data_IF_274528127899
#
_entry.id   IF_274528127899
#
_cell.length_a   1.000
_cell.length_b   1.000
_cell.length_c   1.000
_cell.angle_alpha   90.00
_cell.angle_beta   90.00
_cell.angle_gamma   90.00
#
_symmetry.space_group_name_H-M   'P 1'
#
loop_
_entity.id
_entity.type
_entity.pdbx_description
1 polymer ?
#
# COMPACT_ATOMS: atom_id res chain seq x y z
N UNK A 1 24.57 -46.56 -18.15
CA UNK A 1 23.71 -45.56 -17.69
C UNK A 1 24.49 -44.23 -17.51
N UNK A 2 24.47 -43.37 -18.66
CA UNK A 2 25.36 -42.29 -18.60
C UNK A 2 24.82 -41.09 -17.72
N UNK A 3 24.90 -40.79 -16.98
CA UNK A 3 24.49 -39.32 -16.14
C UNK A 3 25.18 -37.96 -17.40
N UNK A 4 23.94 -37.56 -17.58
CA UNK A 4 24.10 -36.04 -18.44
C UNK A 4 24.05 -35.28 -17.73
N UNK A 5 25.31 -34.64 -17.02
CA UNK A 5 25.96 -33.41 -16.56
C UNK A 5 25.14 -32.19 -17.08
N UNK A 6 23.38 -31.68 -16.24
CA UNK A 6 22.93 -30.52 -17.11
C UNK A 6 23.74 -29.06 -16.44
N UNK A 7 24.84 -28.76 -17.06
CA UNK A 7 25.68 -27.18 -16.72
C UNK A 7 25.17 -26.36 -17.16
N UNK A 8 24.01 -26.22 -16.77
CA UNK A 8 23.02 -25.04 -16.88
C UNK A 8 23.79 -23.70 -16.35
N UNK A 9 24.90 -23.56 -17.14
CA UNK A 9 25.80 -21.85 -16.74
C UNK A 9 25.11 -21.03 -15.82
N UNK A 10 25.04 -20.68 -14.85
CA UNK A 10 24.82 -19.64 -14.16
C UNK A 10 25.12 -18.15 -14.41
N UNK A 11 24.52 -17.24 -15.69
CA UNK A 11 24.72 -16.11 -16.35
C UNK A 11 25.20 -15.33 -14.18
N UNK A 12 26.35 -14.86 -14.69
CA UNK A 12 26.97 -13.85 -13.47
C UNK A 12 26.26 -12.78 -13.42
N UNK A 13 26.05 -12.73 -11.78
CA UNK A 13 25.41 -11.43 -11.54
C UNK A 13 26.26 -10.27 -11.55
N UNK A 14 25.98 -8.99 -11.68
CA UNK A 14 26.38 -7.79 -11.47
C UNK A 14 27.44 -7.65 -10.19
N UNK A 15 27.15 -8.37 -9.29
CA UNK A 15 27.93 -8.70 -7.99
C UNK A 15 29.29 -9.38 -8.25
N UNK A 16 29.13 -10.19 -9.25
CA UNK A 16 29.81 -11.66 -9.45
C UNK A 16 30.70 -11.11 -10.13
N UNK A 17 30.19 -10.16 -11.13
CA UNK A 17 31.37 -9.26 -11.83
C UNK A 17 32.14 -8.16 -11.24
N UNK A 18 31.63 -7.30 -10.35
CA UNK A 18 31.88 -6.25 -9.09
C UNK A 18 33.12 -7.15 -8.67
N UNK A 19 32.87 -7.99 -7.80
CA UNK A 19 33.77 -9.20 -6.86
C UNK A 19 34.82 -9.56 -7.47
N UNK A 20 35.06 -9.61 -8.93
CA UNK A 20 36.00 -10.29 -9.98
C UNK A 20 36.74 -9.10 -10.32
N UNK A 21 36.24 -7.85 -10.67
CA UNK A 21 37.13 -6.77 -11.21
C UNK A 21 38.16 -6.07 -9.28
N UNK A 22 37.35 -6.29 -8.67
CA UNK A 22 37.95 -6.16 -7.14
C UNK A 22 39.26 -6.98 -6.64
N UNK A 23 38.84 -8.28 -7.19
CA UNK A 23 40.13 -9.24 -7.01
C UNK A 23 41.41 -9.16 -7.81
N UNK A 24 40.77 -8.63 -8.77
CA UNK A 24 42.04 -8.38 -9.74
C UNK A 24 42.35 -7.00 -9.64
N UNK A 25 42.33 -5.87 -8.52
CA UNK A 25 42.64 -4.89 -8.49
C UNK A 25 42.13 -4.26 -9.20
N UNK A 26 41.61 -4.35 -10.17
CA UNK A 26 41.33 -3.09 -11.66
C UNK A 26 40.12 -2.19 -11.05
N UNK A 27 39.89 -2.27 -9.04
CA UNK A 27 38.79 -1.44 -9.16
C UNK A 27 39.66 -0.10 -7.68
N UNK A 28 40.88 -0.51 -7.55
CA UNK A 28 41.70 0.28 -6.67
C UNK A 28 42.06 1.24 -6.62
N UNK A 29 42.52 1.90 -8.27
CA UNK A 29 42.99 3.66 -8.56
C UNK A 29 41.30 3.77 -8.09
N UNK A 30 40.15 3.16 -8.47
CA UNK A 30 39.26 4.35 -8.34
C UNK A 30 38.51 4.53 -7.00
N UNK A 31 38.89 3.46 -6.02
CA UNK A 31 38.44 3.23 -4.79
C UNK A 31 39.70 3.93 -3.97
N UNK A 32 40.59 4.44 -4.23
CA UNK A 32 41.60 5.50 -3.86
C UNK A 32 40.81 6.95 -3.96
N UNK A 33 40.87 7.14 -5.23
CA UNK A 33 40.05 8.62 -5.91
C UNK A 33 38.70 9.01 -4.93
N UNK A 34 37.66 7.84 -4.84
CA UNK A 34 36.72 8.16 -3.99
C UNK A 34 36.99 8.23 -2.31
N UNK A 35 37.83 7.65 -1.61
CA UNK A 35 38.65 7.82 -0.49
C UNK A 35 38.97 9.17 -0.01
N UNK A 36 39.76 9.42 -1.14
CA UNK A 36 40.06 10.80 -1.12
C UNK A 36 39.16 12.46 -1.41
N UNK A 37 37.80 11.85 -1.58
CA UNK A 37 36.73 12.61 -1.92
C UNK A 37 36.73 13.40 -2.97
N UNK A 38 37.47 12.99 -4.27
CA UNK A 38 37.88 13.81 -5.39
C UNK A 38 36.91 13.67 -6.50
N UNK A 39 35.42 12.46 -6.35
CA UNK A 39 34.84 11.54 -6.95
C UNK A 39 33.42 12.01 -6.62
N UNK A 40 32.67 12.58 -7.43
CA UNK A 40 31.10 12.29 -7.13
C UNK A 40 30.05 11.50 -7.71
N UNK A 41 29.77 10.99 -6.57
CA UNK A 41 28.83 9.32 -6.77
C UNK A 41 27.77 9.92 -7.70
N UNK A 42 26.81 10.99 -7.70
CA UNK A 42 25.89 11.10 -8.41
C UNK A 42 25.60 12.42 -8.70
N UNK A 43 24.26 12.77 -9.51
CA UNK A 43 24.68 13.67 -9.95
C UNK A 43 25.45 14.36 -11.93
N UNK A 44 25.08 15.17 -12.30
CA UNK A 44 25.43 15.05 -14.44
C UNK A 44 26.65 14.61 -14.27
N UNK A 45 27.80 15.17 -13.52
CA UNK A 45 29.11 14.62 -13.46
C UNK A 45 29.44 13.28 -12.21
N UNK A 46 28.64 12.93 -12.38
CA UNK A 46 28.89 11.84 -11.12
C UNK A 46 29.17 10.36 -11.78
N UNK A 47 30.16 9.55 -10.90
CA UNK A 47 30.48 8.07 -11.37
C UNK A 47 29.99 7.36 -11.43
N UNK A 48 28.42 7.17 -10.73
CA UNK A 48 27.27 6.34 -10.94
C UNK A 48 26.50 6.60 -12.46
N UNK A 49 26.57 7.82 -13.04
CA UNK A 49 25.82 8.02 -14.01
C UNK A 49 26.81 7.88 -15.13
N UNK A 50 28.11 7.80 -15.38
CA UNK A 50 29.15 7.27 -16.07
C UNK A 50 29.24 6.05 -16.77
N UNK A 51 29.09 4.97 -15.32
CA UNK A 51 29.22 3.66 -15.37
C UNK A 51 27.48 3.43 -16.07
N UNK A 52 26.59 3.90 -15.87
CA UNK A 52 25.28 3.42 -16.64
C UNK A 52 25.35 3.77 -17.95
N UNK A 53 25.83 5.38 -17.89
CA UNK A 53 26.19 5.28 -19.19
C UNK A 53 26.85 4.90 -20.32
N UNK A 54 27.93 3.83 -19.81
CA UNK A 54 28.76 2.95 -20.48
C UNK A 54 28.34 1.66 -21.07
N UNK A 55 27.58 1.32 -19.86
CA UNK A 55 26.84 0.26 -19.73
C UNK A 55 25.74 0.19 -20.99
N UNK A 56 25.19 1.36 -21.04
CA UNK A 56 23.62 1.29 -22.06
C UNK A 56 24.39 1.14 -23.20
N UNK A 57 25.25 2.39 -23.98
CA UNK A 57 26.23 2.51 -25.00
C UNK A 57 26.84 1.23 -25.77
N UNK A 58 27.09 0.34 -24.50
CA UNK A 58 27.89 -0.76 -24.60
C UNK A 58 26.37 -2.24 -25.31
N UNK A 59 25.41 -2.02 -24.44
CA UNK A 59 23.92 -2.76 -24.42
C UNK A 59 23.21 -2.48 -25.97
N UNK A 60 23.27 -0.92 -26.22
CA UNK A 60 22.69 -0.58 -27.33
C UNK A 60 23.75 -1.00 -29.15
N UNK A 61 25.01 -1.09 -28.32
CA UNK A 61 25.67 -1.38 -29.98
C UNK A 61 25.40 -3.22 -30.13
N UNK A 62 25.74 -3.63 -28.87
CA UNK A 62 24.89 -4.99 -28.51
C UNK A 62 23.83 -5.32 -29.58
N UNK A 63 22.46 -4.77 -29.43
CA UNK A 63 21.22 -4.61 -29.45
C UNK A 63 21.35 -4.35 -31.12
N UNK A 64 22.36 -3.56 -31.61
CA UNK A 64 22.75 -3.12 -32.89
C UNK A 64 23.17 -4.44 -33.67
N UNK A 65 24.07 -4.98 -33.20
CA UNK A 65 24.81 -6.22 -33.69
C UNK A 65 24.05 -7.26 -34.27
N UNK A 66 22.89 -7.37 -33.01
CA UNK A 66 21.89 -8.77 -32.96
C UNK A 66 21.34 -8.31 -34.19
N UNK A 67 20.57 -6.87 -34.54
CA UNK A 67 20.14 -6.61 -35.09
C UNK A 67 20.27 -6.43 -36.84
N UNK A 68 21.64 -6.46 -37.20
CA UNK A 68 22.43 -6.40 -38.48
C UNK A 68 22.90 -7.54 -38.62
N UNK A 69 23.41 -8.54 -37.76
CA UNK A 69 23.63 -9.68 -37.93
C UNK A 69 25.04 -9.70 -38.02
N UNK A 70 25.74 -8.64 -37.92
CA UNK A 70 27.13 -9.18 -37.85
C UNK A 70 27.76 -7.91 -36.80
N UNK A 71 28.98 -7.96 -36.32
CA UNK A 71 30.15 -7.32 -35.77
C UNK A 71 30.98 -5.77 -36.29
N UNK A 72 30.92 -5.00 -35.20
CA UNK A 72 31.27 -4.13 -35.89
C UNK A 72 32.82 -4.26 -36.42
N UNK A 73 33.40 -4.06 -37.61
CA UNK A 73 34.77 -4.00 -38.16
C UNK A 73 34.81 -5.75 -38.56
N UNK A 74 33.64 -6.04 -38.78
CA UNK A 74 33.95 -7.50 -39.85
C UNK A 74 33.98 -7.57 -41.06
N UNK A 75 35.28 -7.86 -41.64
CA UNK A 75 34.99 -7.97 -43.47
C UNK A 75 33.95 -9.02 -44.14
N UNK A 76 33.13 -8.19 -44.84
CA UNK A 76 32.60 -9.02 -45.66
C UNK A 76 32.59 -8.90 -46.75
N UNK A 77 32.44 -10.38 -47.18
CA UNK A 77 32.69 -10.43 -49.22
C UNK A 77 31.57 -10.62 -49.31
N UNK A 78 30.29 -9.83 -48.87
CA UNK A 78 29.04 -9.83 -49.52
C UNK A 78 28.10 -8.62 -49.55
N UNK A 79 27.10 -8.23 -49.78
CA UNK A 79 26.45 -7.01 -50.60
C UNK A 79 25.62 -7.16 -48.58
N UNK A 80 25.60 -5.92 -48.27
CA UNK A 80 24.86 -6.61 -47.20
C UNK A 80 23.19 -5.40 -47.35
N UNK A 81 22.59 -5.86 -46.64
CA UNK A 81 21.25 -5.00 -47.47
C UNK A 81 21.14 -3.89 -46.21
N UNK A 82 21.37 -3.72 -45.34
CA UNK A 82 21.45 -2.54 -44.02
C UNK A 82 22.87 -2.51 -43.53
N UNK A 83 23.11 -1.24 -42.75
CA UNK A 83 24.80 -0.85 -42.22
C UNK A 83 24.45 -0.21 -40.76
N UNK A 84 25.51 -0.40 -40.59
CA UNK A 84 25.48 1.11 -39.24
C UNK A 84 25.40 2.45 -39.91
N UNK A 85 24.78 2.98 -39.08
CA UNK A 85 25.06 4.79 -39.84
C UNK A 85 24.95 5.86 -38.60
N UNK A 86 26.37 5.62 -38.17
CA UNK A 86 26.85 6.26 -37.02
C UNK A 86 26.06 6.30 -35.59
N UNK A 87 25.55 7.23 -34.92
CA UNK A 87 25.30 7.48 -33.78
C UNK A 87 24.27 9.02 -33.24
N UNK A 88 23.83 9.12 -32.44
CA UNK A 88 22.74 10.17 -32.28
C UNK A 88 22.91 10.54 -30.82
N UNK A 89 23.55 11.40 -30.19
CA UNK A 89 23.26 11.75 -28.61
C UNK A 89 21.86 12.15 -28.25
N UNK A 90 21.67 11.76 -27.03
CA UNK A 90 20.76 11.41 -26.70
C UNK A 90 20.86 11.60 -24.72
N UNK A 91 20.27 12.91 -24.06
CA UNK A 91 20.25 13.06 -22.93
C UNK A 91 19.08 12.55 -22.23
N UNK A 92 19.60 11.42 -21.43
CA UNK A 92 18.76 10.74 -20.52
C UNK A 92 18.91 10.88 -18.93
N UNK A 93 17.39 11.31 -18.13
CA UNK A 93 17.52 11.31 -17.10
C UNK A 93 17.70 10.19 -16.18
N UNK A 94 18.01 10.00 -14.63
CA UNK A 94 18.03 8.44 -14.07
C UNK A 94 17.99 8.52 -12.31
N UNK A 95 18.07 7.75 -12.00
CA UNK A 95 17.89 7.72 -10.49
C UNK A 95 19.31 8.41 -9.75
N UNK A 96 20.27 8.04 -10.52
CA UNK A 96 21.80 8.20 -10.15
C UNK A 96 21.82 10.01 -10.82
N UNK A 97 21.09 10.40 -11.74
CA UNK A 97 21.83 11.51 -12.41
C UNK A 97 21.48 11.32 -14.09
N UNK A 98 21.09 13.04 -14.54
CA UNK A 98 21.16 13.00 -15.97
C UNK A 98 22.92 12.86 -16.24
N UNK A 99 22.70 12.00 -17.81
CA UNK A 99 23.68 11.51 -18.73
C UNK A 99 23.45 11.43 -20.02
N UNK A 100 24.41 12.19 -20.76
CA UNK A 100 24.45 12.02 -22.66
C UNK A 100 24.53 10.22 -23.17
N UNK A 101 24.05 10.13 -23.77
CA UNK A 101 24.47 8.57 -24.44
C UNK A 101 24.28 8.31 -26.14
N UNK A 102 24.88 7.97 -26.91
CA UNK A 102 25.13 7.79 -28.21
C UNK A 102 24.61 6.68 -28.76
N UNK A 103 23.03 6.80 -29.22
CA UNK A 103 22.00 5.90 -29.38
C UNK A 103 22.82 5.66 -31.03
N UNK A 104 23.05 4.45 -31.29
CA UNK A 104 23.69 3.73 -32.49
C UNK A 104 22.34 3.63 -33.53
N UNK A 105 22.68 3.66 -34.72
CA UNK A 105 21.53 4.19 -35.65
C UNK A 105 22.22 3.13 -36.93
N UNK A 106 20.95 2.36 -38.01
CA UNK A 106 21.65 2.00 -39.08
C UNK A 106 21.37 2.19 -40.39
N UNK A 107 21.13 2.56 -41.00
CA UNK A 107 21.17 2.74 -42.55
C UNK A 107 19.62 2.77 -43.43
N UNK A 108 19.19 1.78 -42.88
CA UNK A 108 17.66 1.46 -43.31
C UNK A 108 16.70 2.09 -42.24
N UNK A 109 17.13 2.96 -41.27
CA UNK A 109 16.16 3.43 -40.21
C UNK A 109 15.15 1.94 -39.44
N UNK A 110 15.70 1.01 -39.62
CA UNK A 110 15.06 -0.43 -38.69
C UNK A 110 15.19 -0.30 -38.04
N UNK A 111 16.17 -0.12 -37.31
CA UNK A 111 16.73 -0.70 -35.43
C UNK A 111 15.90 0.76 -34.69
N UNK A 112 15.38 -0.63 -33.68
CA UNK A 112 14.80 -0.24 -32.81
C UNK A 112 14.96 -0.53 -31.61
N UNK A 113 15.83 0.34 -30.83
CA UNK A 113 16.42 0.31 -29.29
C UNK A 113 15.68 -0.54 -28.59
N UNK A 114 15.63 -1.41 -27.08
CA UNK A 114 14.64 -2.02 -26.56
C UNK A 114 15.36 -1.89 -25.14
N UNK A 115 16.62 -0.86 -25.22
CA UNK A 115 17.01 -0.42 -23.86
C UNK A 115 16.70 0.54 -23.54
N UNK A 116 16.65 2.14 -24.40
CA UNK A 116 16.41 3.13 -24.41
C UNK A 116 15.73 3.31 -25.51
N UNK A 117 14.02 3.27 -25.39
CA UNK A 117 13.29 3.71 -26.68
C UNK A 117 13.67 4.55 -27.29
N UNK A 118 12.99 4.44 -28.23
CA UNK A 118 13.13 6.53 -29.84
C UNK A 118 12.35 6.92 -28.86
N UNK A 119 12.02 7.82 -28.00
CA UNK A 119 11.73 9.07 -27.76
C UNK A 119 11.53 9.48 -26.04
N UNK A 120 11.97 8.33 -25.18
CA UNK A 120 12.15 8.09 -23.93
C UNK A 120 13.59 9.16 -23.56
N UNK A 121 12.93 9.35 -22.47
CA UNK A 121 14.10 10.61 -21.92
C UNK A 121 14.37 10.07 -20.90
N UNK A 122 13.42 9.14 -20.07
CA UNK A 122 13.89 9.06 -18.71
C UNK A 122 13.77 7.55 -18.34
N UNK A 123 14.70 6.80 -17.58
CA UNK A 123 15.14 5.59 -17.04
C UNK A 123 13.68 4.93 -16.35
N UNK A 124 13.33 4.00 -16.57
CA UNK A 124 12.29 3.62 -15.44
C UNK A 124 11.97 3.89 -13.99
N UNK A 125 13.78 3.68 -13.62
CA UNK A 125 14.20 3.59 -12.05
C UNK A 125 14.06 5.17 -11.69
N UNK A 126 13.84 6.04 -12.42
CA UNK A 126 13.75 7.45 -12.05
C UNK A 126 11.78 7.28 -12.23
N UNK A 127 11.07 7.09 -12.75
CA UNK A 127 9.72 7.47 -12.75
C UNK A 127 9.31 6.62 -11.56
N UNK A 128 10.08 4.81 -11.02
CA UNK A 128 9.25 4.44 -9.82
C UNK A 128 9.97 5.45 -8.92
N UNK A 129 11.05 5.83 -8.97
CA UNK A 129 11.63 7.04 -7.67
C UNK A 129 10.75 7.79 -7.25
N UNK A 130 10.19 8.48 -8.53
CA UNK A 130 9.26 9.61 -8.17
C UNK A 130 8.04 9.02 -8.04
N UNK A 131 6.98 8.17 -8.04
CA UNK A 131 5.87 7.53 -7.87
C UNK A 131 6.39 7.15 -6.27
N UNK A 132 7.42 6.36 -5.86
CA UNK A 132 7.44 6.32 -4.42
C UNK A 132 7.78 7.17 -3.45
N UNK A 133 8.81 8.27 -3.68
CA UNK A 133 8.44 9.47 -3.23
C UNK A 133 6.86 10.57 -3.02
N UNK A 134 5.86 10.14 -3.89
CA UNK A 134 4.38 11.19 -3.88
C UNK A 134 3.87 10.15 -3.19
N UNK A 135 4.15 9.18 -2.68
CA UNK A 135 3.87 7.26 -2.36
C UNK A 135 3.93 7.89 -0.82
N UNK A 136 4.96 8.33 -0.53
CA UNK A 136 5.56 8.86 0.89
C UNK A 136 5.45 9.95 1.84
N UNK A 137 4.22 10.96 0.67
CA UNK A 137 3.49 12.03 0.79
C UNK A 137 4.22 13.36 0.43
N UNK A 138 5.45 13.49 -0.46
CA UNK A 138 5.69 14.57 -0.88
C UNK A 138 5.16 15.13 -1.59
N UNK A 139 5.12 16.49 -1.91
CA UNK A 139 4.08 17.32 -3.13
C UNK A 139 5.02 17.10 -4.51
N UNK A 140 4.67 17.44 -4.97
CA UNK A 140 4.86 17.65 -6.89
C UNK A 140 6.29 18.83 -6.68
N UNK A 141 5.89 19.92 -5.94
CA UNK A 141 7.06 20.51 -5.34
C UNK A 141 8.11 20.15 -4.60
N UNK A 142 8.09 19.85 -3.69
CA UNK A 142 9.15 18.82 -3.12
C UNK A 142 9.56 17.47 -3.86
N UNK A 143 8.81 16.87 -4.59
CA UNK A 143 9.48 16.11 -5.37
C UNK A 143 10.58 16.79 -6.64
N UNK A 144 9.93 18.03 -7.11
CA UNK A 144 11.16 18.91 -7.99
C UNK A 144 12.06 19.30 -7.16
N UNK A 145 11.79 19.91 -6.13
CA UNK A 145 13.11 19.72 -5.58
C UNK A 145 14.30 19.22 -4.53
N UNK A 146 13.80 18.04 -4.29
CA UNK A 146 14.99 16.97 -4.02
C UNK A 146 15.28 16.49 -5.29
N UNK A 147 14.59 16.34 -6.65
CA UNK A 147 15.49 15.68 -7.70
C UNK A 147 16.41 16.86 -8.39
N UNK A 148 15.79 17.95 -8.38
CA UNK A 148 17.23 19.00 -8.59
C UNK A 148 18.30 19.39 -8.09
N UNK A 149 17.96 19.36 -6.46
CA UNK A 149 19.36 19.20 -5.28
C UNK A 149 19.97 18.15 -5.03
N UNK A 150 19.22 17.03 -5.25
CA UNK A 150 20.05 15.53 -5.01
C UNK A 150 20.89 14.80 -5.96
N UNK A 151 20.42 15.02 -7.42
CA UNK A 151 20.48 14.56 -8.54
C UNK A 151 20.72 15.09 -9.84
N UNK A 152 20.15 16.74 -9.50
CA UNK A 152 20.27 17.40 -10.50
C UNK A 152 19.81 17.51 -12.16
N UNK A 153 18.58 16.76 -11.69
CA UNK A 153 17.42 16.53 -12.74
C UNK A 153 16.29 17.27 -12.44
N UNK A 154 16.23 18.29 -13.72
CA UNK A 154 15.18 19.25 -13.62
C UNK A 154 14.13 18.75 -14.26
N UNK A 155 13.09 18.73 -13.77
CA UNK A 155 12.03 17.70 -14.22
C UNK A 155 10.29 18.97 -13.62
N UNK A 156 9.52 19.63 -15.11
CA UNK A 156 8.23 20.17 -14.90
C UNK A 156 7.65 19.18 -14.09
N UNK A 157 6.69 20.21 -12.93
CA UNK A 157 5.40 20.28 -12.27
C UNK A 157 4.62 19.14 -13.39
N UNK A 158 4.46 19.45 -14.03
CA UNK A 158 3.02 18.31 -15.20
C UNK A 158 3.91 17.58 -15.63
N UNK A 159 5.30 16.96 -15.57
CA UNK A 159 5.85 15.22 -15.79
C UNK A 159 5.84 15.29 -14.74
N UNK A 160 6.34 15.21 -13.59
CA UNK A 160 5.53 14.78 -12.51
C UNK A 160 4.31 14.30 -12.11
N UNK A 161 3.22 15.20 -12.34
CA UNK A 161 2.16 14.58 -12.41
C UNK A 161 2.08 13.57 -13.40
N UNK A 162 1.91 13.86 -14.83
CA UNK A 162 1.90 13.00 -15.69
C UNK A 162 1.95 11.09 -15.20
N UNK A 163 3.41 11.35 -14.71
CA UNK A 163 4.67 10.16 -13.93
C UNK A 163 3.76 9.43 -12.86
N UNK A 164 3.10 10.24 -11.94
CA UNK A 164 2.36 9.68 -11.01
C UNK A 164 0.85 9.25 -11.81
N UNK A 165 0.47 9.78 -12.43
CA UNK A 165 -1.09 9.63 -13.18
C UNK A 165 -1.03 8.37 -14.00
N UNK A 166 0.07 7.94 -14.27
CA UNK A 166 0.42 6.53 -14.85
C UNK A 166 -0.22 5.52 -14.39
N UNK A 167 -0.28 5.95 -13.12
CA UNK A 167 -1.20 4.88 -12.17
C UNK A 167 -2.72 5.11 -12.14
N UNK A 168 -3.08 5.71 -12.75
CA UNK A 168 -4.81 5.74 -12.73
C UNK A 168 -5.39 5.00 -13.31
N UNK A 169 -5.08 3.99 -14.41
CA UNK A 169 -5.71 2.51 -14.51
C UNK A 169 -5.54 1.31 -13.73
N UNK A 170 -4.27 1.86 -13.02
CA UNK A 170 -4.71 0.43 -11.97
C UNK A 170 -5.36 1.07 -10.30
N UNK A 171 -5.46 2.31 -10.24
CA UNK A 171 -6.28 2.66 -9.24
C UNK A 171 -7.94 2.51 -9.77
N UNK A 172 -8.14 2.54 -10.91
CA UNK A 172 -9.64 2.57 -11.67
C UNK A 172 -10.12 0.97 -11.39
N UNK A 173 -8.64 -0.27 -11.85
CA UNK A 173 -9.31 -1.05 -12.00
C UNK A 173 -9.46 -1.69 -10.05
N UNK A 174 -8.57 -1.47 -9.50
CA UNK A 174 -8.36 -1.57 -7.85
C UNK A 174 -10.20 -1.45 -7.01
N UNK A 175 -10.46 -0.27 -7.79
CA UNK A 175 -11.71 0.59 -6.95
C UNK A 175 -12.94 -0.35 -7.64
N UNK A 176 -12.87 -0.75 -8.90
CA UNK A 176 -13.71 -1.45 -10.17
C UNK A 176 -13.82 -2.97 -9.79
N UNK A 177 -12.52 -3.41 -9.41
CA UNK A 177 -12.56 -4.88 -8.75
C UNK A 177 -13.79 -5.89 -8.45
N UNK A 178 -14.35 -6.83 -8.91
CA UNK A 178 -14.95 -7.35 -8.40
C UNK A 178 -14.83 -8.00 -6.67
N UNK A 179 -15.58 -7.73 -6.03
CA UNK A 179 -15.33 -8.55 -4.61
C UNK A 179 -15.97 -9.66 -4.61
N UNK A 180 -15.83 -10.19 -3.13
CA UNK A 180 -15.93 -11.98 -3.05
C UNK A 180 -17.87 -11.83 -2.26
N UNK A 181 -18.46 -12.78 -2.49
CA UNK A 181 -19.68 -12.89 -2.17
C UNK A 181 -20.16 -12.88 -0.23
N UNK A 182 -19.18 -13.04 0.29
CA UNK A 182 -19.37 -12.86 1.28
C UNK A 182 -18.23 -12.33 2.22
N UNK A 183 -18.63 -11.47 3.46
CA UNK A 183 -17.62 -11.25 4.50
C UNK A 183 -17.97 -11.45 5.58
N UNK A 184 -17.24 -11.69 6.49
CA UNK A 184 -17.22 -12.40 8.13
C UNK A 184 -17.79 -10.78 8.55
N UNK A 185 -16.67 -10.10 8.62
CA UNK A 185 -16.76 -8.93 8.94
C UNK A 185 -16.22 -7.62 8.20
N UNK A 186 -16.80 -6.41 8.18
CA UNK A 186 -16.34 -5.18 7.76
C UNK A 186 -16.74 -4.20 9.24
N UNK A 187 -15.30 -3.82 8.39
CA UNK A 187 -15.36 -2.52 9.34
C UNK A 187 -15.20 -1.49 8.73
N UNK A 188 -16.23 -0.41 9.15
CA UNK A 188 -16.09 1.00 9.02
C UNK A 188 -15.44 2.24 9.47
N UNK A 189 -14.44 2.96 9.11
CA UNK A 189 -14.10 3.92 9.81
C UNK A 189 -13.82 5.77 9.54
N UNK A 190 -14.28 6.65 9.89
CA UNK A 190 -14.57 8.01 9.62
C UNK A 190 -12.61 8.11 9.62
N UNK A 191 -11.81 8.78 8.93
CA UNK A 191 -10.89 9.44 9.55
C UNK A 191 -11.21 10.88 9.84
N UNK A 192 -11.27 11.15 10.82
CA UNK A 192 -11.59 13.07 11.45
C UNK A 192 -10.23 14.12 11.75
N UNK A 193 -9.39 13.45 10.14
CA UNK A 193 -7.87 14.07 10.13
C UNK A 193 -7.81 15.59 9.64
N UNK A 194 -9.19 15.94 8.54
CA UNK A 194 -8.97 17.25 8.06
C UNK A 194 -10.48 17.56 7.72
N UNK A 195 -10.68 19.14 8.23
CA UNK A 195 -11.96 19.79 7.77
C UNK A 195 -13.13 19.41 7.19
N UNK A 196 -14.12 20.35 6.79
CA UNK A 196 -15.45 19.87 5.97
C UNK A 196 -15.17 19.53 4.60
N UNK A 197 -13.90 20.36 4.14
CA UNK A 197 -13.36 20.00 2.72
C UNK A 197 -12.69 19.10 2.15
N UNK A 198 -12.30 18.23 3.07
CA UNK A 198 -11.08 17.26 2.73
C UNK A 198 -10.23 16.25 3.69
N UNK A 199 -11.73 15.56 3.92
CA UNK A 199 -11.71 14.09 4.46
C UNK A 199 -10.94 13.14 3.57
N UNK A 200 -10.12 12.72 3.92
CA UNK A 200 -10.00 11.67 2.98
C UNK A 200 -11.15 10.21 2.75
N UNK A 201 -11.76 9.92 1.93
CA UNK A 201 -12.48 8.91 2.34
C UNK A 201 -11.65 7.55 2.96
N UNK A 202 -13.18 6.79 3.29
CA UNK A 202 -13.11 5.48 4.30
C UNK A 202 -12.75 4.40 3.76
N UNK A 203 -11.62 3.21 4.20
CA UNK A 203 -11.69 2.46 3.86
C UNK A 203 -12.36 0.93 4.71
N UNK A 204 -13.57 0.87 3.87
CA UNK A 204 -14.08 -0.56 4.69
C UNK A 204 -13.03 -1.75 4.38
N UNK A 205 -12.69 -2.23 5.79
CA UNK A 205 -11.65 -2.71 5.89
C UNK A 205 -12.39 -4.45 6.78
N UNK A 206 -12.39 -5.61 5.87
CA UNK A 206 -12.85 -6.44 6.16
C UNK A 206 -11.62 -7.72 5.89
N UNK A 207 -12.10 -9.01 6.81
CA UNK A 207 -11.00 -10.08 7.14
C UNK A 207 -11.83 -10.99 5.80
N UNK A 208 -11.15 -12.12 5.31
CA UNK A 208 -11.44 -12.19 3.66
C UNK A 208 -10.66 -13.87 3.56
N UNK A 209 -12.15 -14.50 3.55
CA UNK A 209 -11.53 -16.33 3.45
C UNK A 209 -12.04 -16.28 1.82
N UNK A 210 -10.98 -16.46 0.73
CA UNK A 210 -11.37 -17.19 -0.57
C UNK A 210 -11.27 -18.33 -1.04
N UNK A 211 -12.08 -18.95 -1.87
CA UNK A 211 -12.02 -20.00 -2.37
C UNK A 211 -10.41 -20.57 -2.03
N UNK A 212 -9.69 -21.87 -1.61
CA UNK A 212 -8.53 -22.34 -1.77
C UNK A 212 -7.82 -21.95 -2.91
N UNK A 213 -6.94 -20.98 -2.85
CA UNK A 213 -5.30 -20.82 -3.24
C UNK A 213 -4.75 -19.96 -1.58
N UNK A 214 -4.10 -20.84 -1.81
CA UNK A 214 -2.79 -20.58 -0.32
C UNK A 214 -3.81 -19.95 0.71
N UNK A 215 -3.88 -20.63 1.85
CA UNK A 215 -4.30 -20.64 2.79
C UNK A 215 -3.92 -19.49 4.04
N UNK A 216 -3.93 -17.95 3.96
CA UNK A 216 -3.84 -17.25 4.68
C UNK A 216 -4.76 -15.90 4.49
N UNK A 217 -5.09 -15.93 5.78
CA UNK A 217 -6.82 -14.94 5.98
C UNK A 217 -6.10 -13.61 6.44
N UNK A 218 -6.29 -12.68 5.53
CA UNK A 218 -5.94 -11.44 4.75
C UNK A 218 -6.54 -10.00 5.21
N UNK A 219 -6.69 -9.16 6.21
CA UNK A 219 -8.02 -8.01 5.53
C UNK A 219 -7.41 -7.35 4.72
N UNK A 220 -8.56 -7.01 3.91
CA UNK A 220 -8.43 -5.96 2.83
C UNK A 220 -8.62 -4.69 2.51
N UNK A 221 -8.13 -3.81 2.04
CA UNK A 221 -9.17 -2.50 1.80
C UNK A 221 -10.05 -3.26 0.51
N UNK A 222 -11.20 -2.79 1.14
CA UNK A 222 -12.26 -2.79 -0.10
C UNK A 222 -12.47 -1.81 -1.42
N UNK A 223 -12.42 -0.58 -0.55
CA UNK A 223 -12.25 1.12 -1.60
C UNK A 223 -11.54 2.12 -0.26
N UNK A 224 -11.60 3.10 -0.90
CA UNK A 224 -11.38 4.74 -0.12
C UNK A 224 -12.81 5.71 -1.25
N UNK A 225 -13.65 6.17 -0.62
CA UNK A 225 -14.41 7.06 -0.88
C UNK A 225 -14.02 8.59 -0.62
N UNK A 226 -14.22 9.58 -1.16
CA UNK A 226 -13.90 10.56 -0.92
C UNK A 226 -14.80 12.02 -0.67
N UNK A 227 -15.45 12.02 0.38
CA UNK A 227 -16.62 13.10 0.04
C UNK A 227 -16.73 14.25 1.42
N UNK A 228 -17.24 15.30 0.83
CA UNK A 228 -17.60 16.40 1.82
C UNK A 228 -18.35 16.19 3.10
N UNK A 229 -19.50 15.38 2.75
CA UNK A 229 -20.57 15.42 3.62
C UNK A 229 -20.89 14.15 3.42
N UNK A 230 -21.14 13.53 5.03
CA UNK A 230 -21.52 11.77 5.16
C UNK A 230 -23.34 12.01 5.86
N UNK A 231 -23.97 11.61 4.78
CA UNK A 231 -25.86 11.32 5.27
C UNK A 231 -25.81 9.93 4.70
N UNK A 232 -27.07 9.91 5.05
CA UNK A 232 -27.96 8.37 4.94
C UNK A 232 -27.48 8.01 3.24
N UNK A 233 -27.43 9.43 2.40
CA UNK A 233 -27.66 8.72 1.07
C UNK A 233 -26.34 8.67 0.74
N UNK A 234 -24.90 9.29 1.17
CA UNK A 234 -23.53 8.77 1.08
C UNK A 234 -24.04 6.98 0.86
N UNK A 235 -24.16 6.87 2.23
CA UNK A 235 -23.99 5.57 3.22
C UNK A 235 -24.98 4.26 2.27
N UNK A 236 -25.99 4.68 2.13
CA UNK A 236 -27.25 4.04 0.71
C UNK A 236 -25.75 3.49 -0.66
N UNK A 237 -25.38 4.69 -0.74
CA UNK A 237 -24.29 4.77 -2.63
C UNK A 237 -23.09 3.55 -1.90
N UNK A 238 -22.41 3.63 -1.03
CA UNK A 238 -21.51 2.84 -0.28
C UNK A 238 -22.13 1.34 -0.01
N UNK A 239 -22.87 1.15 0.26
CA UNK A 239 -23.55 -0.01 0.41
C UNK A 239 -24.02 -0.54 -0.39
N UNK A 240 -24.55 -0.25 -1.41
CA UNK A 240 -25.39 -0.40 -3.06
C UNK A 240 -24.00 -0.51 -3.90
N UNK A 241 -22.90 0.31 -3.76
CA UNK A 241 -21.75 -0.08 -4.39
C UNK A 241 -20.90 -1.42 -4.22
N UNK A 242 -20.71 -1.73 -3.38
CA UNK A 242 -19.99 -2.78 -2.38
C UNK A 242 -20.73 -4.45 -2.99
N UNK A 243 -22.39 -4.41 -2.81
CA UNK A 243 -23.32 -4.92 -3.43
C UNK A 243 -23.09 -5.11 -4.92
N UNK A 244 -23.36 -4.25 -5.50
CA UNK A 244 -23.00 -4.68 -7.15
C UNK A 244 -21.56 -4.93 -7.65
N UNK A 245 -20.60 -4.74 -6.65
CA UNK A 245 -19.48 -5.26 -7.07
C UNK A 245 -19.50 -7.31 -6.41
N UNK A 246 -20.34 -7.25 -6.30
CA UNK A 246 -20.34 -8.74 -5.69
C UNK A 246 -20.85 -9.07 -4.21
N UNK A 247 -20.80 -8.55 -2.97
CA UNK A 247 -20.92 -8.64 -1.62
C UNK A 247 -22.53 -8.75 -1.47
N UNK A 248 -22.94 -10.02 -1.54
CA UNK A 248 -24.09 -10.55 -1.35
C UNK A 248 -24.53 -10.78 0.38
N UNK A 249 -23.41 -10.68 0.80
CA UNK A 249 -23.81 -11.13 2.55
C UNK A 249 -22.52 -10.68 3.09
N UNK A 250 -22.91 -10.55 4.30
CA UNK A 250 -22.22 -9.29 5.16
C UNK A 250 -22.69 -9.71 6.27
N UNK A 251 -21.70 -10.58 7.75
CA UNK A 251 -22.73 -10.90 9.10
C UNK A 251 -21.85 -9.61 10.35
N UNK A 252 -21.06 -9.61 10.32
CA UNK A 252 -20.97 -8.40 10.92
C UNK A 252 -20.62 -6.81 10.42
N UNK A 253 -21.04 -5.77 10.62
CA UNK A 253 -20.37 -4.60 10.29
C UNK A 253 -20.47 -3.29 11.51
N UNK A 254 -18.30 -3.59 11.91
CA UNK A 254 -18.21 -2.47 12.48
C UNK A 254 -17.93 -1.16 12.42
N UNK A 255 -18.79 -0.32 13.08
CA UNK A 255 -18.84 1.47 12.95
C UNK A 255 -18.56 1.87 14.38
N UNK A 256 -18.30 3.51 14.00
CA UNK A 256 -17.90 4.60 14.78
C UNK A 256 -19.14 5.29 15.51
N UNK A 257 -20.36 4.42 15.00
CA UNK A 257 -21.33 5.68 15.21
C UNK A 257 -22.23 6.31 14.46
N UNK A 258 -21.95 5.93 13.29
CA UNK A 258 -22.09 6.86 11.91
C UNK A 258 -23.78 7.31 12.15
N UNK A 259 -24.19 8.13 11.71
CA UNK A 259 -25.54 8.78 11.57
C UNK A 259 -26.02 8.08 9.88
N UNK A 260 -26.96 7.64 9.61
CA UNK A 260 -27.55 6.83 8.55
C UNK A 260 -26.56 5.23 8.28
N UNK A 261 -25.60 4.98 8.63
CA UNK A 261 -25.21 3.78 8.31
C UNK A 261 -25.60 2.44 8.68
N UNK A 262 -26.37 2.60 10.14
CA UNK A 262 -27.06 0.97 10.41
C UNK A 262 -28.33 1.40 9.35
N UNK A 263 -28.88 2.19 9.31
CA UNK A 263 -29.81 2.12 8.29
C UNK A 263 -29.51 1.41 7.02
N UNK A 264 -28.38 2.14 6.36
CA UNK A 264 -28.07 1.87 5.02
C UNK A 264 -27.76 0.54 5.03
N UNK A 265 -26.94 -0.13 5.87
CA UNK A 265 -26.75 -1.53 6.30
C UNK A 265 -27.83 -2.63 6.06
N UNK A 266 -28.70 -2.30 7.09
CA UNK A 266 -29.99 -3.17 7.47
C UNK A 266 -30.58 -2.67 6.21
N UNK A 267 -30.90 -2.04 4.84
CA UNK A 267 -31.51 -2.09 3.76
C UNK A 267 -30.96 -3.16 3.09
N UNK A 268 -29.02 -2.68 2.60
CA UNK A 268 -28.72 -3.88 1.95
C UNK A 268 -28.43 -5.11 2.53
N UNK A 269 -28.16 -5.44 3.47
CA UNK A 269 -28.00 -6.65 4.06
C UNK A 269 -28.64 -6.69 5.57
N UNK A 270 -29.80 -7.41 5.64
CA UNK A 270 -30.84 -7.80 6.67
C UNK A 270 -30.20 -8.17 7.69
N UNK A 271 -29.75 -9.40 7.42
CA UNK A 271 -29.06 -10.20 8.20
C UNK A 271 -27.52 -9.90 9.07
N UNK A 272 -27.00 -8.55 8.30
CA UNK A 272 -25.77 -8.13 9.18
C UNK A 272 -26.14 -7.87 10.50
N UNK A 273 -25.33 -8.03 11.46
CA UNK A 273 -25.36 -7.41 12.55
C UNK A 273 -24.41 -6.21 13.17
N UNK A 274 -25.00 -4.64 12.87
CA UNK A 274 -24.64 -3.98 13.46
C UNK A 274 -23.74 -3.66 14.41
N UNK A 275 -22.71 -3.45 14.60
CA UNK A 275 -21.72 -3.15 16.07
C UNK A 275 -21.19 -1.96 16.14
N UNK A 276 -21.41 -1.46 16.85
CA UNK A 276 -20.64 -0.17 17.44
C UNK A 276 -19.18 -0.51 17.80
N UNK A 277 -18.19 0.35 17.18
CA UNK A 277 -16.86 0.08 17.95
C UNK A 277 -16.52 0.54 19.14
N UNK A 278 -16.33 -0.87 20.02
CA UNK A 278 -15.98 -0.88 21.62
C UNK A 278 -15.08 0.22 21.81
N UNK A 279 -13.60 0.65 20.98
CA UNK A 279 -12.67 1.37 20.86
C UNK A 279 -12.88 2.96 21.16
N UNK A 280 -13.96 2.83 20.05
CA UNK A 280 -14.31 4.10 19.63
C UNK A 280 -15.44 4.97 20.94
N UNK A 281 -16.41 3.75 21.45
CA UNK A 281 -17.35 4.10 22.29
C UNK A 281 -16.48 4.58 23.73
N UNK A 282 -14.79 4.31 24.06
CA UNK A 282 -14.40 4.00 24.98
C UNK A 282 -13.77 5.64 25.01
N UNK A 283 -13.20 6.34 23.46
CA UNK A 283 -12.45 7.12 23.86
C UNK A 283 -13.54 8.97 23.81
N UNK A 284 -14.73 7.83 23.12
CA UNK A 284 -15.97 9.09 23.26
C UNK A 284 -16.30 9.49 24.59
N UNK A 285 -16.16 8.36 25.35
CA UNK A 285 -16.35 8.54 27.14
C UNK A 285 -15.02 9.28 27.77
N UNK A 286 -14.02 8.89 26.88
CA UNK A 286 -12.91 10.06 27.52
C UNK A 286 -13.13 11.65 27.28
N UNK A 287 -13.58 11.80 26.25
CA UNK A 287 -13.42 12.83 25.77
C UNK A 287 -13.99 14.20 27.26
N UNK A 288 -14.80 13.19 28.08
CA UNK A 288 -15.45 14.36 29.23
C UNK A 288 -14.22 13.72 30.44
N UNK A 289 -13.50 13.22 30.55
CA UNK A 289 -12.19 12.65 31.81
C UNK A 289 -11.34 13.49 31.50
N UNK A 290 -11.23 13.85 32.59
CA UNK A 290 -9.50 14.62 32.73
C UNK A 290 -8.45 14.02 32.34
N UNK A 291 -7.54 14.12 32.03
CA UNK A 291 -6.31 13.26 31.49
C UNK A 291 -5.71 12.30 32.93
N UNK A 292 -5.76 13.58 33.68
CA UNK A 292 -5.79 12.12 35.24
C UNK A 292 -6.30 11.03 35.73
N UNK A 293 -7.70 11.32 35.67
CA UNK A 293 -8.56 10.10 35.63
C UNK A 293 -8.43 9.19 34.89
N UNK A 294 -8.08 9.09 33.72
CA UNK A 294 -9.03 8.44 31.76
C UNK A 294 -8.25 7.06 32.35
N UNK A 295 -7.09 6.69 33.35
CA UNK A 295 -6.96 5.77 33.98
C UNK A 295 -7.94 4.79 34.46
N UNK A 296 -8.07 5.34 35.72
CA UNK A 296 -9.19 4.83 36.28
C UNK A 296 -10.44 4.40 35.66
N UNK A 297 -10.72 5.63 34.84
CA UNK A 297 -12.64 5.33 34.19
C UNK A 297 -12.01 4.57 32.71
N UNK A 298 -11.05 4.08 32.13
CA UNK A 298 -10.78 3.32 31.33
C UNK A 298 -10.67 1.54 32.29
N UNK A 299 -9.98 1.86 33.32
CA UNK A 299 -10.37 0.73 33.96
C UNK A 299 -11.52 -0.35 34.55
N UNK A 300 -12.14 0.87 34.44
CA UNK A 300 -13.66 0.29 35.33
C UNK A 300 -14.87 0.24 34.00
N UNK A 301 -14.65 1.27 32.78
CA UNK A 301 -15.22 0.74 32.13
C UNK A 301 -15.07 -0.80 31.16
N UNK A 302 -13.60 -1.35 31.74
CA UNK A 302 -13.37 -2.54 30.67
C UNK A 302 -14.36 -3.62 31.41
N UNK A 303 -14.91 -3.32 32.42
CA UNK A 303 -15.65 -4.75 32.73
C UNK A 303 -16.43 -4.73 31.78
N UNK A 304 -17.02 -3.75 31.63
CA UNK A 304 -18.29 -3.59 30.39
C UNK A 304 -18.39 -4.19 29.00
N UNK A 305 -17.13 -3.94 28.68
CA UNK A 305 -17.23 -4.98 27.31
C UNK A 305 -16.27 -5.88 27.24
N UNK A 306 -15.49 -6.71 28.80
CA UNK A 306 -15.13 -7.91 29.08
C UNK A 306 -16.20 -8.92 29.30
N UNK A 307 -17.57 -8.37 30.10
CA UNK A 307 -18.68 -8.91 30.54
C UNK A 307 -18.59 -10.07 30.02
N UNK A 308 -19.39 -11.70 31.07
CA UNK A 308 -19.78 -12.40 29.89
C UNK A 308 -21.23 -12.71 29.49
N UNK A 309 -21.93 -11.63 30.19
CA UNK A 309 -23.59 -11.84 29.62
C UNK A 309 -23.54 -10.36 29.58
N UNK A 310 -25.10 -9.80 28.82
CA UNK A 310 -25.27 -8.42 28.97
C UNK A 310 -25.76 -7.90 30.08
N UNK A 311 -26.57 -8.55 31.00
CA UNK A 311 -27.13 -8.50 32.26
C UNK A 311 -25.51 -7.74 32.85
N UNK A 312 -24.70 -8.95 33.13
CA UNK A 312 -22.87 -8.78 33.87
C UNK A 312 -22.83 -6.88 33.40
N UNK A 313 -22.80 -7.01 31.74
CA UNK A 313 -22.30 -5.89 31.40
C UNK A 313 -23.08 -4.32 31.65
N UNK A 314 -24.45 -4.85 31.74
CA UNK A 314 -25.67 -3.72 32.50
C UNK A 314 -25.05 -3.59 33.87
N UNK A 315 -25.19 -4.02 34.61
CA UNK A 315 -24.80 -4.25 36.37
C UNK A 315 -23.28 -3.35 36.39
N UNK A 316 -22.06 -3.54 35.77
CA UNK A 316 -20.97 -3.04 35.41
C UNK A 316 -20.73 -2.15 35.16
N UNK A 317 -21.72 -1.60 34.20
CA UNK A 317 -21.89 -0.02 33.38
C UNK A 317 -23.14 0.66 34.96
N UNK A 318 -23.51 0.35 35.69
CA UNK A 318 -24.34 0.67 36.82
C UNK A 318 -23.58 0.83 37.74
N UNK A 319 -22.51 0.17 38.19
CA UNK A 319 -21.56 0.09 38.95
C UNK A 319 -20.75 1.09 38.68
N UNK A 320 -20.13 1.26 37.82
CA UNK A 320 -19.56 2.42 37.21
C UNK A 320 -19.96 3.73 37.08
N UNK A 321 -21.32 3.85 37.20
CA UNK A 321 -22.16 5.34 36.93
C UNK A 321 -22.17 5.57 38.37
N UNK A 322 -22.89 4.93 39.80
CA UNK A 322 -22.99 4.94 40.80
C UNK A 322 -21.44 4.93 41.77
N UNK A 323 -20.42 4.88 40.94
CA UNK A 323 -18.94 5.03 41.89
C UNK A 323 -18.38 6.35 41.94
N UNK A 324 -17.44 6.83 42.62
CA UNK A 324 -17.14 8.00 42.93
C UNK A 324 -16.77 8.55 41.13
N UNK A 325 -16.23 7.74 40.09
CA UNK A 325 -15.70 8.11 39.16
C UNK A 325 -17.05 8.64 38.06
N UNK A 326 -18.26 7.92 38.29
CA UNK A 326 -19.45 8.06 37.26
C UNK A 326 -19.92 9.15 37.82
N UNK A 327 -19.94 9.28 38.90
CA UNK A 327 -20.79 10.63 39.52
C UNK A 327 -20.04 11.69 39.01
N UNK A 328 -18.78 11.68 39.29
CA UNK A 328 -17.60 12.71 38.89
C UNK A 328 -17.87 13.35 37.28
N UNK A 329 -18.06 12.02 36.25
CA UNK A 329 -18.31 11.67 34.90
C UNK A 329 -19.34 11.37 34.14
N UNK A 330 -20.33 11.80 34.79
CA UNK A 330 -21.88 11.45 34.26
C UNK A 330 -21.84 10.88 32.94
N UNK A 331 -21.16 12.09 31.92
CA UNK A 331 -21.55 11.69 30.30
C UNK A 331 -20.50 10.63 29.91
N UNK A 332 -19.64 10.11 30.38
CA UNK A 332 -19.11 8.92 30.44
C UNK A 332 -19.65 7.79 30.38
N UNK A 333 -20.49 7.50 31.27
CA UNK A 333 -21.32 6.34 31.37
C UNK A 333 -22.84 6.24 30.19
N UNK A 334 -23.63 7.96 30.79
CA UNK A 334 -24.57 8.46 29.57
C UNK A 334 -23.62 8.31 28.15
N UNK A 335 -22.56 7.72 27.42
CA UNK A 335 -22.07 7.56 26.13
C UNK A 335 -22.30 6.09 25.71
N UNK A 336 -22.45 5.02 26.81
CA UNK A 336 -22.39 3.77 26.58
C UNK A 336 -24.31 3.20 27.13
N UNK A 337 -24.75 4.20 27.88
CA UNK A 337 -26.30 4.17 27.83
C UNK A 337 -26.69 4.45 26.40
N UNK A 338 -26.74 5.20 25.27
CA UNK A 338 -26.88 6.11 24.28
C UNK A 338 -26.51 5.04 23.27
N UNK A 339 -25.37 4.19 23.45
CA UNK A 339 -25.05 3.22 22.33
C UNK A 339 -25.46 1.58 22.77
N UNK A 340 -25.99 1.42 23.60
CA UNK A 340 -26.14 0.49 24.81
C UNK A 340 -27.03 -1.00 23.55
N UNK A 341 -28.38 -0.76 22.42
CA UNK A 341 -28.82 -1.52 21.85
C UNK A 341 -27.11 -1.70 20.99
N UNK A 342 -26.49 -1.24 20.08
CA UNK A 342 -25.66 -1.25 19.19
C UNK A 342 -24.41 -1.83 19.86
N UNK A 343 -24.28 -1.84 21.24
CA UNK A 343 -23.10 -2.87 21.31
C UNK A 343 -23.17 -3.51 21.93
N UNK A 344 -24.59 -4.29 22.73
CA UNK A 344 -24.72 -5.28 23.21
C UNK A 344 -24.55 -6.53 22.16
N UNK A 345 -24.54 -6.28 21.07
CA UNK A 345 -24.50 -7.45 19.95
C UNK A 345 -23.15 -8.24 20.04
N UNK A 346 -22.40 -7.35 20.86
CA UNK A 346 -20.52 -7.47 20.55
C UNK A 346 -20.28 -8.72 21.93
N UNK A 347 -21.25 -8.38 22.87
CA UNK A 347 -21.10 -9.80 24.09
C UNK A 347 -21.54 -11.12 23.25
N UNK A 348 -22.57 -11.49 22.42
CA UNK A 348 -23.06 -12.25 22.25
C UNK A 348 -22.05 -13.21 21.18
N UNK A 349 -20.87 -12.42 20.77
CA UNK A 349 -19.79 -13.04 20.13
C UNK A 349 -18.69 -13.90 21.22
N UNK A 350 -18.24 -15.09 20.47
CA UNK A 350 -17.45 -16.07 21.38
C UNK A 350 -15.93 -15.05 21.51
N UNK A 351 -15.17 -15.28 22.59
CA UNK A 351 -14.33 -14.55 23.05
C UNK A 351 -13.17 -14.25 22.19
N UNK A 352 -12.53 -15.66 21.32
CA UNK A 352 -11.73 -14.60 20.22
C UNK A 352 -12.23 -14.01 19.10
N UNK A 353 -13.32 -13.80 18.37
CA UNK A 353 -13.50 -13.30 17.91
C UNK A 353 -14.20 -11.41 18.79
N UNK A 354 -14.38 -11.61 19.56
CA UNK A 354 -14.77 -10.42 20.58
C UNK A 354 -13.55 -9.74 20.22
N UNK A 355 -11.83 -10.54 20.45
CA UNK A 355 -10.78 -9.93 20.28
C UNK A 355 -10.45 -9.11 19.08
N UNK A 356 -10.82 -10.08 18.45
CA UNK A 356 -10.44 -9.42 16.45
C UNK A 356 -11.33 -8.30 16.54
N UNK A 357 -12.45 -8.35 16.59
CA UNK A 357 -13.34 -7.19 16.22
C UNK A 357 -13.25 -6.10 17.20
N UNK A 358 -13.09 -5.91 18.92
CA UNK A 358 -12.08 -5.08 19.47
C UNK A 358 -10.99 -4.51 19.02
N UNK A 359 -10.03 -5.60 18.61
CA UNK A 359 -8.40 -5.14 18.38
C UNK A 359 -8.64 -4.65 16.85
N UNK A 360 -9.14 -3.20 16.65
CA UNK A 360 -8.90 -2.61 15.13
C UNK A 360 -7.57 -1.93 15.25
N UNK A 361 -6.67 -2.34 16.14
CA UNK A 361 -5.57 -2.00 15.48
C UNK A 361 -4.57 -2.06 14.05
N UNK A 362 -5.16 -3.26 12.99
CA UNK A 362 -5.01 -3.08 11.82
C UNK A 362 -5.43 -1.97 10.71
N UNK A 363 -6.78 -1.81 11.47
CA UNK A 363 -7.15 -0.44 10.68
C UNK A 363 -6.34 0.90 11.48
N UNK A 364 -6.56 0.79 12.74
CA UNK A 364 -5.46 2.24 13.38
C UNK A 364 -4.26 2.71 12.46
N UNK A 365 -3.68 1.10 12.57
CA UNK A 365 -2.39 1.13 11.97
C UNK A 365 -2.54 1.77 10.50
N UNK A 366 -3.28 1.44 9.65
CA UNK A 366 -3.21 1.79 8.35
C UNK A 366 -3.85 2.73 8.28
N UNK A 367 -4.96 3.83 8.69
CA UNK A 367 -4.83 4.86 9.25
C UNK A 367 -3.98 5.80 9.66
N UNK A 368 -3.22 5.39 10.65
CA UNK A 368 -2.39 6.47 10.94
C UNK A 368 -1.24 6.57 9.81
N UNK A 369 -0.67 5.45 9.16
CA UNK A 369 -0.12 5.76 8.31
C UNK A 369 -0.76 6.60 6.96
N UNK A 370 -1.34 6.50 6.54
CA UNK A 370 -2.32 7.15 5.78
C UNK A 370 -2.33 8.76 6.27
N UNK A 371 -2.74 8.96 7.59
CA UNK A 371 -2.30 10.49 8.09
C UNK A 371 -1.17 11.26 7.53
N UNK A 372 -0.65 9.77 8.61
CA UNK A 372 1.46 10.51 8.12
C UNK A 372 1.31 11.39 6.80
N UNK A 373 1.39 10.78 5.64
CA UNK A 373 1.14 10.88 4.22
C UNK A 373 0.18 12.21 3.55
N UNK A 374 -0.73 12.26 4.25
CA UNK A 374 -2.24 13.33 3.82
C UNK A 374 -1.87 14.79 4.55
N UNK A 375 -1.33 14.39 5.89
CA UNK A 375 -1.32 15.57 6.70
C UNK A 375 0.22 16.57 6.13
N UNK A 376 0.95 16.03 4.88
CA UNK A 376 1.91 16.86 4.76
C UNK A 376 1.25 17.78 3.29
N UNK A 377 0.22 17.25 3.17
CA UNK A 377 -0.89 18.37 2.05
C UNK A 377 -1.61 19.11 2.46
N UNK A 378 -1.58 20.21 2.29
CA UNK A 378 -2.37 21.00 2.44
C UNK A 378 -4.11 21.62 1.83
N UNK A 379 -3.80 20.70 0.77
CA UNK A 379 -4.70 20.97 -0.58
C UNK A 379 -4.66 19.92 -1.53
N UNK A 380 -5.69 18.99 -2.10
CA UNK A 380 -5.72 18.64 -3.26
C UNK A 380 -6.51 19.17 -4.05
N UNK A 381 -6.19 18.76 -5.70
CA UNK A 381 -6.55 19.86 -6.38
C UNK A 381 -8.15 18.89 -7.17
N UNK A 382 -7.76 17.71 -6.82
CA UNK A 382 -9.39 17.11 -6.86
C UNK A 382 -9.19 15.43 -5.82
N UNK A 383 -10.25 14.80 -6.43
CA UNK A 383 -10.98 13.79 -5.43
C UNK A 383 -10.20 12.42 -6.02
N UNK A 384 -9.39 12.51 -7.28
CA UNK A 384 -8.69 11.91 -7.98
C UNK A 384 -7.44 11.22 -7.43
N UNK A 385 -6.76 12.80 -7.27
CA UNK A 385 -5.50 13.33 -6.66
C UNK A 385 -5.56 12.51 -4.87
N UNK A 386 -6.61 12.81 -4.49
CA UNK A 386 -6.98 12.05 -3.31
C UNK A 386 -6.81 10.65 -3.31
N UNK A 387 -7.31 9.75 -3.71
CA UNK A 387 -7.73 8.37 -4.40
C UNK A 387 -6.33 8.04 -4.59
N UNK A 388 -5.70 8.49 -5.61
CA UNK A 388 -4.30 7.83 -6.09
C UNK A 388 -3.60 8.13 -4.96
N UNK A 389 -3.10 9.10 -4.35
CA UNK A 389 -2.47 8.98 -2.89
C UNK A 389 -2.52 7.91 -1.89
N UNK A 390 -3.98 7.96 -1.54
CA UNK A 390 -4.19 7.19 -0.89
C UNK A 390 -4.14 5.63 -1.15
N UNK A 391 -4.16 5.07 -2.36
CA UNK A 391 -4.13 3.83 -2.92
C UNK A 391 -2.46 3.54 -3.13
N UNK A 392 -1.76 4.60 -3.90
CA UNK A 392 -0.32 4.88 -3.51
C UNK A 392 0.38 3.79 -2.04
N UNK A 393 -0.26 5.12 -1.08
CA UNK A 393 0.27 4.62 0.43
C UNK A 393 -0.33 3.22 0.88
N UNK A 394 -1.48 2.85 0.65
CA UNK A 394 -1.94 1.73 1.07
C UNK A 394 -0.40 0.39 0.24
N UNK A 395 -0.24 0.59 -0.94
CA UNK A 395 0.57 0.05 -1.73
C UNK A 395 2.25 -0.20 -0.96
N UNK A 396 2.03 0.63 -0.64
CA UNK A 396 3.60 1.15 0.16
C UNK A 396 3.36 0.47 1.46
N UNK A 397 3.13 0.70 1.96
CA UNK A 397 2.54 -0.03 3.54
C UNK A 397 2.48 -1.16 3.43
N UNK A 398 1.65 -1.72 2.45
CA UNK A 398 1.69 -3.56 2.55
C UNK A 398 2.94 -3.68 1.51
N UNK A 399 3.86 -3.37 0.68
CA UNK A 399 4.81 -3.74 0.44
C UNK A 399 5.89 -3.86 1.75
N UNK A 400 6.33 -2.90 2.11
CA UNK A 400 6.90 -2.54 3.69
C UNK A 400 6.00 -4.36 4.62
N UNK A 401 5.18 -4.33 5.15
CA UNK A 401 4.68 -5.25 5.92
C UNK A 401 4.98 -6.91 5.24
N UNK A 402 5.03 -6.81 3.83
CA UNK A 402 5.44 -7.73 2.69
C UNK A 402 6.87 -8.55 3.10
N UNK A 403 7.75 -7.72 2.88
CA UNK A 403 9.42 -7.25 3.30
C UNK A 403 9.78 -7.54 4.77
N UNK A 404 9.31 -7.09 5.67
CA UNK A 404 9.30 -7.70 7.22
C UNK A 404 8.72 -9.03 7.61
N UNK A 405 7.61 -9.40 6.63
CA UNK A 405 7.06 -10.62 6.97
C UNK A 405 8.35 -11.83 6.49
N UNK A 406 9.08 -11.73 4.96
CA UNK A 406 9.61 -12.21 4.83
C UNK A 406 11.32 -12.07 5.03
N UNK A 407 11.60 -11.07 5.99
CA UNK A 407 12.70 -10.97 6.94
C UNK A 407 12.34 -12.16 7.35
N UNK A 408 11.42 -11.92 8.75
CA UNK A 408 10.62 -12.92 9.55
C UNK A 408 10.94 -14.58 9.47
N UNK A 409 10.57 -14.68 8.02
CA UNK A 409 10.77 -16.08 8.06
C UNK A 409 12.25 -16.46 7.44
N UNK A 410 13.30 -15.85 7.50
CA UNK A 410 14.55 -15.82 7.30
C UNK A 410 15.17 -15.80 5.65
N UNK A 411 14.17 -15.34 4.38
CA UNK A 411 14.47 -14.82 3.34
C UNK A 411 15.90 -14.14 3.31
N UNK A 412 16.31 -14.59 2.29
CA UNK A 412 17.67 -13.10 2.02
C UNK A 412 16.90 -12.34 1.36
N UNK A 413 17.61 -10.99 1.31
CA UNK A 413 17.27 -9.71 0.56
C UNK A 413 16.28 -9.71 -0.85
N UNK A 414 17.18 -10.48 -1.33
CA UNK A 414 17.17 -10.90 -2.99
C UNK A 414 15.86 -11.60 -3.13
N UNK A 415 15.39 -12.20 -2.46
CA UNK A 415 14.20 -13.34 -2.33
C UNK A 415 12.44 -12.83 -1.64
N UNK A 416 13.16 -11.49 -1.33
CA UNK A 416 11.99 -10.56 -0.59
C UNK A 416 11.21 -10.34 -1.56
N UNK A 417 9.77 -10.53 -1.48
CA UNK A 417 8.54 -9.96 -2.76
C UNK A 417 8.81 -8.86 -2.17
N UNK A 418 9.39 -7.97 -3.42
CA UNK A 418 9.37 -6.77 -3.79
C UNK A 418 8.03 -6.24 -4.83
N UNK A 419 6.82 -6.72 -4.67
CA UNK A 419 6.41 -6.59 -6.30
C UNK A 419 4.99 -7.55 -6.26
N UNK A 420 4.05 -6.28 -5.80
CA UNK A 420 2.36 -6.67 -6.26
C UNK A 420 1.72 -5.76 -6.43
N UNK A 421 1.66 -4.79 -7.01
CA UNK A 421 0.86 -3.68 -6.17
C UNK A 421 -0.57 -3.95 -6.28
N UNK A 422 -0.92 -5.71 -6.27
CA UNK A 422 -1.89 -6.42 -5.58
C UNK A 422 -1.99 -5.65 -3.91
N UNK A 423 -2.81 -5.23 -3.44
CA UNK A 423 -3.36 -4.65 -2.35
C UNK A 423 -3.26 -6.39 -1.65
N UNK A 424 -2.60 -7.04 -1.26
CA UNK A 424 -2.35 -8.15 -0.08
C UNK A 424 -2.62 -7.80 1.12
N UNK A 425 -3.99 -7.27 1.71
CA UNK A 425 -4.43 -7.67 3.25
C UNK A 425 -3.27 -7.93 4.26
N UNK A 426 -3.82 -6.98 5.14
CA UNK A 426 -3.13 -7.34 6.53
C UNK A 426 -3.61 -8.65 7.30
N UNK A 427 -2.38 -9.66 7.83
CA UNK A 427 -2.89 -10.94 8.29
C UNK A 427 -3.43 -10.12 9.77
N UNK A 428 -4.58 -11.00 9.98
CA UNK A 428 -5.48 -10.94 11.63
C UNK A 428 -5.05 -11.65 12.56
N UNK A 429 -4.44 -11.62 13.21
CA UNK A 429 -4.04 -12.46 14.84
C UNK A 429 -5.10 -13.23 14.91
N UNK A 430 -4.82 -14.85 14.99
CA UNK A 430 -6.28 -15.30 15.45
C UNK A 430 -7.44 -15.46 15.17
N UNK A 431 -7.13 -15.32 13.52
CA UNK A 431 -8.42 -15.06 12.75
C UNK A 431 -8.66 -16.51 12.65
N UNK A 432 -7.99 -17.60 11.95
CA UNK A 432 -8.59 -18.66 11.62
C UNK A 432 -9.30 -19.26 12.94
N UNK A 433 -8.64 -19.13 14.70
CA UNK A 433 -9.78 -19.38 15.37
C UNK A 433 -10.89 -18.54 15.68
N UNK A 434 -10.65 -17.18 15.40
CA UNK A 434 -12.25 -16.82 15.38
C UNK A 434 -12.86 -17.65 14.90
N UNK A 435 -12.76 -17.69 13.56
CA UNK A 435 -13.72 -17.92 12.58
C UNK A 435 -14.13 -19.55 12.62
N UNK A 436 -13.16 -20.72 13.21
CA UNK A 436 -13.77 -21.48 13.61
C UNK A 436 -14.66 -21.65 14.73
N UNK A 437 -14.88 -20.95 15.97
CA UNK A 437 -15.41 -20.38 16.51
C UNK A 437 -17.07 -19.84 15.97
N UNK A 438 -16.98 -18.72 15.01
CA UNK A 438 -17.89 -18.40 14.38
C UNK A 438 -18.61 -19.31 13.31
N UNK A 439 -17.57 -19.83 13.38
CA UNK A 439 -18.84 -21.62 12.26
C UNK A 439 -19.77 -22.11 13.01
N UNK A 440 -18.68 -22.36 14.51
CA UNK A 440 -20.03 -23.70 15.73
C UNK A 440 -20.69 -22.37 15.95
N UNK A 441 -21.10 -21.10 16.37
CA UNK A 441 -22.35 -20.37 17.02
C UNK A 441 -22.24 -19.75 16.14
N UNK A 442 -22.78 -19.66 14.45
CA UNK A 442 -23.37 -19.30 14.00
C UNK A 442 -23.11 -20.00 12.20
N UNK A 443 -23.52 -21.24 12.50
CA UNK A 443 -23.37 -22.14 11.49
C UNK A 443 -24.34 -21.46 10.23
N UNK A 444 -25.21 -21.06 10.30
CA UNK A 444 -26.61 -20.16 9.33
C UNK A 444 -26.38 -19.70 8.57
N UNK A 445 -25.41 -18.27 8.82
CA UNK A 445 -24.32 -17.48 8.61
C UNK A 445 -23.12 -17.92 7.60
N UNK A 446 -22.17 -18.98 7.87
CA UNK A 446 -21.11 -18.92 7.33
C UNK A 446 -20.92 -20.13 6.48
N UNK A 447 -21.90 -21.41 6.91
CA UNK A 447 -21.69 -22.99 6.27
C UNK A 447 -22.07 -22.64 4.94
N UNK A 448 -22.80 -21.57 4.33
CA UNK A 448 -22.64 -21.78 2.94
C UNK A 448 -21.93 -20.82 2.18
N UNK A 449 -20.93 -20.53 2.41
CA UNK A 449 -19.63 -19.61 2.07
C UNK A 449 -18.32 -20.64 2.20
N UNK A 450 -18.32 -21.85 2.92
CA UNK A 450 -16.91 -22.73 3.56
C UNK A 450 -17.17 -23.49 2.73
#
# INVERSE_FOLDING_TARGET
>A
MTATDDDTQKVPTGRDAVDRLRSQGALDGLFEQIDVGQVKMTGADGLLPALVKEALERGLAAELTEHLGYEKGEPTSQARSNARNGTTPKTVDSEVGPFEIEVPRDRAGTFTPRLVRKGQRRLDGLDAMIISLYAGGMTVRDIQHHLASTLSVELSAGTISKITDAVADAVLEWQRRPLDEFYPVIYHRRDPGQGPRQSPGRLPLGPYRGRRRHGRDQARGLRSWVQAEEGASFWAHVCAELANRGVSDVLIVCCDGLTGLPEAIEATWPQATVQTCVVHLIRASMRFVSYGDRRKVAAALKAVYTAPSQEAAWQALTDFSESDMGVKYPQAAATWERAWERFIPFLDFPPMLRRVIYTTNSIESLNYQLRKVTKNRGHFPSDEAVVKLLWLAICDVEDKRARERDKEKGLPPSKRKAKGRLVEGQITTDWNKALAQLTTTHPNGINPYL
#
